data_IF_371587499265
#
_entry.id   IF_371587499265
#
_cell.length_a   1.000
_cell.length_b   1.000
_cell.length_c   1.000
_cell.angle_alpha   90.00
_cell.angle_beta   90.00
_cell.angle_gamma   90.00
#
_symmetry.space_group_name_H-M   'P 1'
#
loop_
_entity.id
_entity.type
_entity.pdbx_description
1 polymer ?
#
# COMPACT_ATOMS: atom_id res chain seq x y z
N UNK A 1 -42.98 8.02 -31.79
CA UNK A 1 -42.22 7.54 -31.47
C UNK A 1 -41.97 6.07 -31.29
N UNK A 2 -40.57 6.05 -31.32
CA UNK A 2 -39.94 4.39 -31.21
C UNK A 2 -40.13 3.91 -30.40
N UNK A 3 -40.20 2.82 -30.57
CA UNK A 3 -40.37 1.86 -29.34
C UNK A 3 -39.44 2.00 -28.43
N UNK A 4 -39.54 1.65 -27.11
CA UNK A 4 -38.83 1.60 -26.34
C UNK A 4 -37.66 0.52 -25.85
N UNK A 5 -38.26 0.07 -26.26
CA UNK A 5 -37.10 -1.40 -26.65
C UNK A 5 -35.98 -0.94 -27.10
N UNK A 6 -36.18 -0.45 -28.63
CA UNK A 6 -35.29 0.04 -29.82
C UNK A 6 -34.36 1.24 -29.04
N UNK A 7 -35.13 2.13 -28.31
CA UNK A 7 -33.78 2.88 -27.90
C UNK A 7 -33.04 2.41 -26.71
N UNK A 8 -33.31 1.37 -26.19
CA UNK A 8 -32.49 1.00 -25.13
C UNK A 8 -31.41 -0.18 -25.79
N UNK A 9 -31.38 -0.97 -26.93
CA UNK A 9 -30.14 -1.57 -28.13
C UNK A 9 -29.60 -0.25 -28.77
N UNK A 10 -30.16 0.41 -29.08
CA UNK A 10 -29.14 1.63 -29.90
C UNK A 10 -28.20 2.69 -28.04
N UNK A 11 -29.10 2.77 -26.97
CA UNK A 11 -28.05 3.52 -26.30
C UNK A 11 -26.98 2.14 -25.84
N UNK A 12 -26.85 0.49 -25.63
CA UNK A 12 -26.06 0.26 -25.51
C UNK A 12 -24.97 0.02 -26.68
N UNK A 13 -25.71 0.05 -28.21
CA UNK A 13 -24.53 0.50 -28.87
C UNK A 13 -23.66 1.68 -29.36
N UNK A 14 -24.51 2.31 -28.60
CA UNK A 14 -23.49 3.71 -28.17
C UNK A 14 -22.23 3.80 -27.23
N UNK A 15 -22.81 3.23 -26.12
CA UNK A 15 -22.00 3.19 -25.13
C UNK A 15 -20.73 1.85 -25.08
N UNK A 16 -20.83 1.37 -26.53
CA UNK A 16 -20.12 0.06 -27.35
C UNK A 16 -18.94 0.97 -27.99
N UNK A 17 -19.86 1.61 -28.72
CA UNK A 17 -18.90 2.43 -29.75
C UNK A 17 -17.74 3.57 -29.71
N UNK A 18 -18.45 4.12 -28.36
CA UNK A 18 -18.22 5.21 -27.72
C UNK A 18 -18.22 5.10 -26.25
N UNK A 19 -17.07 4.11 -25.58
CA UNK A 19 -16.65 4.11 -24.84
C UNK A 19 -16.67 5.36 -23.88
N UNK A 20 -17.31 5.89 -22.88
CA UNK A 20 -17.32 7.50 -22.33
C UNK A 20 -15.74 7.26 -21.88
N UNK A 21 -15.45 8.70 -22.10
CA UNK A 21 -13.59 8.96 -21.53
C UNK A 21 -13.89 8.79 -20.19
N UNK A 22 -13.52 7.44 -19.65
CA UNK A 22 -12.94 7.03 -18.52
C UNK A 22 -11.33 7.15 -18.50
N UNK A 23 -11.73 8.80 -17.56
CA UNK A 23 -10.28 9.25 -17.12
C UNK A 23 -9.28 8.51 -16.79
N UNK A 24 -8.34 8.24 -17.44
CA UNK A 24 -7.49 7.18 -17.43
C UNK A 24 -6.88 7.38 -15.88
N UNK A 25 -7.18 6.05 -15.12
CA UNK A 25 -7.03 6.18 -13.77
C UNK A 25 -5.34 6.52 -13.51
N UNK A 26 -5.57 7.56 -13.56
CA UNK A 26 -3.39 7.84 -13.12
C UNK A 26 -3.50 7.00 -11.92
N UNK A 27 -2.53 6.42 -12.17
CA UNK A 27 -2.02 5.66 -11.26
C UNK A 27 -0.99 6.44 -11.00
N UNK A 28 -1.28 7.05 -9.72
CA UNK A 28 0.26 7.90 -9.61
C UNK A 28 1.05 6.81 -8.96
N UNK A 29 2.09 6.83 -9.57
CA UNK A 29 3.28 5.59 -9.44
C UNK A 29 3.75 5.95 -7.97
N UNK A 30 3.09 5.03 -7.18
CA UNK A 30 4.15 5.37 -5.56
C UNK A 30 5.07 4.80 -5.50
N UNK A 31 5.82 5.50 -5.31
CA UNK A 31 7.13 5.30 -5.18
C UNK A 31 7.53 3.63 -5.07
N UNK A 32 9.14 3.10 -5.55
CA UNK A 32 8.76 1.88 -5.47
C UNK A 32 9.28 1.45 -3.86
N UNK A 33 10.22 2.26 -3.42
CA UNK A 33 10.53 2.08 -1.82
C UNK A 33 8.92 2.35 -0.94
N UNK A 34 8.00 3.38 -1.32
CA UNK A 34 7.16 2.93 -0.45
C UNK A 34 6.50 1.59 -0.74
N UNK A 35 6.19 1.27 -1.92
CA UNK A 35 5.89 0.21 -2.18
C UNK A 35 5.99 -1.40 -1.26
N UNK A 36 7.68 -0.94 -1.68
CA UNK A 36 8.15 -2.44 -1.15
C UNK A 36 8.18 -2.33 0.66
N UNK A 37 8.16 -1.10 1.16
CA UNK A 37 7.85 -0.85 2.68
C UNK A 37 6.47 -1.56 2.86
N UNK A 38 5.76 -1.24 2.17
CA UNK A 38 3.96 -1.95 2.26
C UNK A 38 4.31 -3.26 2.24
N UNK A 39 4.67 -3.98 1.10
CA UNK A 39 4.68 -5.49 0.62
C UNK A 39 5.82 -6.42 2.55
N UNK A 40 6.59 -5.33 2.80
CA UNK A 40 7.35 -6.30 3.49
C UNK A 40 6.65 -6.27 4.85
N UNK A 41 5.88 -5.39 5.15
CA UNK A 41 5.17 -5.03 6.11
C UNK A 41 3.83 -6.10 6.22
N UNK A 42 2.96 -5.92 5.37
CA UNK A 42 1.80 -6.52 4.56
C UNK A 42 1.89 -7.60 4.66
N UNK A 43 2.63 -8.37 3.56
CA UNK A 43 2.61 -9.20 2.59
C UNK A 43 3.50 -10.17 3.37
N UNK A 44 4.58 -9.97 3.61
CA UNK A 44 6.09 -11.03 4.12
C UNK A 44 6.07 -11.21 5.48
N UNK A 45 5.38 -10.46 6.12
CA UNK A 45 5.61 -10.58 7.69
C UNK A 45 4.94 -11.54 8.10
N UNK A 46 5.63 -12.54 8.68
CA UNK A 46 5.21 -14.15 9.05
C UNK A 46 6.42 -14.14 11.19
N UNK A 47 6.08 -14.65 11.48
CA UNK A 47 6.13 -15.35 13.14
C UNK A 47 8.00 -15.70 13.03
N UNK A 48 7.88 -16.29 11.73
CA UNK A 48 9.73 -16.70 11.60
C UNK A 48 10.39 -16.06 10.70
N UNK A 49 9.88 -14.69 10.22
CA UNK A 49 10.34 -13.48 9.50
C UNK A 49 10.82 -12.54 9.78
N UNK A 50 10.16 -12.20 11.08
CA UNK A 50 10.06 -10.56 11.87
C UNK A 50 11.66 -10.46 12.05
N UNK A 51 12.73 -11.49 12.17
CA UNK A 51 13.89 -10.82 12.07
C UNK A 51 14.21 -10.19 10.99
N UNK A 52 14.44 -11.23 9.99
CA UNK A 52 15.08 -10.60 8.92
C UNK A 52 13.97 -9.57 8.43
N UNK A 53 12.73 -8.94 8.52
CA UNK A 53 12.14 -7.65 8.41
C UNK A 53 12.73 -6.82 8.79
N UNK A 54 13.23 -7.25 10.55
CA UNK A 54 13.24 -5.95 11.05
C UNK A 54 14.74 -5.77 10.92
N UNK A 55 15.52 -6.73 10.28
CA UNK A 55 16.94 -5.88 10.23
C UNK A 55 17.12 -5.50 8.72
N UNK A 56 16.00 -5.81 7.49
CA UNK A 56 15.95 -5.12 6.13
C UNK A 56 14.95 -3.42 6.59
N UNK A 57 14.39 -3.36 7.33
CA UNK A 57 13.90 -1.91 7.74
C UNK A 57 15.33 -1.02 8.60
N UNK A 58 15.50 -1.53 9.30
CA UNK A 58 17.07 -1.21 9.76
C UNK A 58 18.19 -0.80 8.41
N UNK A 59 18.02 -1.16 8.06
CA UNK A 59 19.09 -0.64 6.09
C UNK A 59 18.45 0.05 5.48
N UNK A 60 17.18 0.41 5.97
CA UNK A 60 16.56 1.41 4.57
C UNK A 60 17.42 2.58 4.83
N UNK A 61 17.53 3.24 4.11
CA UNK A 61 18.06 4.63 3.50
C UNK A 61 17.01 5.77 4.57
N UNK A 62 17.62 5.82 5.72
CA UNK A 62 16.63 6.60 6.24
C UNK A 62 16.82 8.56 6.80
N UNK A 63 18.19 8.64 5.61
CA UNK A 63 18.31 10.06 5.34
C UNK A 63 17.93 10.39 4.31
N UNK A 64 16.79 9.81 3.48
CA UNK A 64 16.05 10.32 2.46
C UNK A 64 14.59 11.10 2.91
N UNK A 65 14.09 12.30 2.40
CA UNK A 65 12.77 12.52 2.86
C UNK A 65 11.49 11.56 2.39
N UNK A 66 11.14 11.56 3.53
CA UNK A 66 9.75 10.74 2.92
C UNK A 66 9.75 9.07 3.46
N UNK A 67 10.63 8.36 3.73
CA UNK A 67 11.10 7.01 4.19
C UNK A 67 10.05 7.11 5.68
N UNK A 68 10.82 8.21 6.18
CA UNK A 68 10.27 8.01 7.70
C UNK A 68 8.34 7.66 8.04
N UNK A 69 7.57 8.95 6.87
CA UNK A 69 6.73 9.25 6.43
C UNK A 69 6.28 7.88 6.01
N UNK A 70 6.51 7.53 5.19
CA UNK A 70 6.16 5.71 4.39
C UNK A 70 6.21 4.82 5.10
N UNK A 71 6.96 4.52 6.32
CA UNK A 71 6.93 4.13 7.15
C UNK A 71 5.79 3.79 8.30
N UNK A 72 5.95 5.13 8.69
CA UNK A 72 4.76 5.30 9.86
C UNK A 72 3.08 5.17 9.02
N UNK A 73 2.99 5.49 7.76
CA UNK A 73 2.05 5.50 7.16
C UNK A 73 1.62 4.08 7.27
N UNK A 74 2.44 3.27 6.37
CA UNK A 74 2.24 1.50 6.42
C UNK A 74 2.03 0.91 7.34
N UNK A 75 2.97 1.35 8.63
CA UNK A 75 2.35 1.05 10.29
C UNK A 75 0.81 1.32 10.46
N UNK A 76 0.73 2.60 10.16
CA UNK A 76 -0.93 3.00 10.59
C UNK A 76 -1.91 2.43 9.58
N UNK A 77 -1.24 1.97 8.77
CA UNK A 77 -2.37 1.62 7.50
C UNK A 77 -2.48 0.12 8.12
N UNK A 78 -2.92 -0.26 9.58
CA UNK A 78 -3.93 -2.05 9.88
C UNK A 78 -4.74 -1.88 9.09
N UNK A 79 -5.46 -1.53 8.32
CA UNK A 79 -6.86 -1.66 7.81
C UNK A 79 -6.19 -3.00 6.80
N UNK A 80 -4.60 -2.95 6.01
CA UNK A 80 -4.75 -4.17 5.09
C UNK A 80 -3.77 -4.87 5.88
N UNK A 81 -3.81 -5.08 6.80
CA UNK A 81 -3.32 -6.21 7.75
C UNK A 81 -4.09 -7.16 8.11
N UNK A 82 -4.01 -8.44 8.21
CA UNK A 82 -4.77 -9.86 8.13
C UNK A 82 -4.51 -9.11 9.97
N UNK A 83 -5.25 -9.67 10.56
CA UNK A 83 -5.78 -9.86 12.46
C UNK A 83 -4.57 -10.65 13.24
N UNK A 84 -3.85 -11.58 12.38
CA UNK A 84 -2.86 -12.53 12.92
C UNK A 84 -1.87 -11.88 13.14
N UNK A 85 -1.87 -10.68 12.05
CA UNK A 85 0.04 -10.49 12.17
C UNK A 85 0.37 -9.15 13.09
N UNK A 86 -0.93 -8.62 13.53
CA UNK A 86 -0.92 -7.24 14.03
C UNK A 86 0.12 -7.03 15.48
N UNK A 87 0.08 -8.10 16.03
CA UNK A 87 0.70 -8.53 17.17
C UNK A 87 2.36 -8.25 16.71
N UNK A 88 2.49 -9.03 15.34
CA UNK A 88 3.90 -8.69 14.83
C UNK A 88 4.49 -7.38 14.50
N UNK A 89 3.32 -6.87 14.04
CA UNK A 89 3.56 -5.03 13.73
C UNK A 89 3.99 -4.81 15.01
N UNK A 90 3.55 -4.68 15.59
CA UNK A 90 3.31 -3.95 16.93
C UNK A 90 5.14 -4.49 17.71
N UNK A 91 5.42 -5.66 17.83
CA UNK A 91 6.89 -5.95 17.95
C UNK A 91 7.94 -5.44 16.83
N UNK A 92 7.35 -5.04 15.99
CA UNK A 92 8.05 -4.71 14.61
C UNK A 92 8.31 -3.28 14.88
N UNK A 93 7.40 -2.57 15.56
CA UNK A 93 7.87 -1.19 15.94
C UNK A 93 8.18 -1.14 17.06
N UNK A 94 7.97 -2.03 18.06
CA UNK A 94 8.79 -1.66 19.42
C UNK A 94 10.21 -1.74 19.19
N UNK A 95 10.96 -2.68 17.77
CA UNK A 95 12.03 -2.76 17.80
C UNK A 95 12.88 -1.80 17.13
N UNK A 96 11.88 -0.90 16.65
CA UNK A 96 12.82 -0.05 15.19
C UNK A 96 12.62 1.02 16.40
N UNK A 97 11.57 1.36 17.35
CA UNK A 97 11.81 2.59 18.12
C UNK A 97 12.76 2.48 18.96
N UNK A 98 13.37 1.85 19.67
CA UNK A 98 14.78 1.06 20.17
C UNK A 98 16.05 1.54 19.36
N UNK A 99 15.76 1.40 18.08
CA UNK A 99 16.91 1.47 17.30
C UNK A 99 16.98 2.70 17.02
N UNK A 100 16.05 3.71 16.91
CA UNK A 100 16.01 5.26 16.24
C UNK A 100 16.26 5.65 17.50
N UNK A 101 16.06 5.21 18.70
CA UNK A 101 16.55 5.94 20.33
C UNK A 101 17.62 5.91 20.15
N UNK A 102 18.74 4.93 19.75
CA UNK A 102 19.81 4.55 20.49
C UNK A 102 20.67 5.05 18.89
N UNK A 103 20.18 5.77 17.70
CA UNK A 103 20.85 6.30 16.49
C UNK A 103 20.10 7.86 16.98
N UNK A 104 19.63 8.08 18.19
CA UNK A 104 19.87 9.71 18.48
C UNK A 104 20.37 10.28 19.60
N UNK A 105 21.32 9.28 19.98
CA UNK A 105 22.73 9.39 21.18
C UNK A 105 23.88 9.26 19.92
#
# INVERSE_FOLDING_TARGET
RLPYELTSVIDNAVYTCRPPERSAVVVDERPLLERYIEALLHAQLDKTNIEKVVKQLRKLPWREEGVETWVKKALLDCASVKYQTIHLVACVVSALYRYRESAML
#
